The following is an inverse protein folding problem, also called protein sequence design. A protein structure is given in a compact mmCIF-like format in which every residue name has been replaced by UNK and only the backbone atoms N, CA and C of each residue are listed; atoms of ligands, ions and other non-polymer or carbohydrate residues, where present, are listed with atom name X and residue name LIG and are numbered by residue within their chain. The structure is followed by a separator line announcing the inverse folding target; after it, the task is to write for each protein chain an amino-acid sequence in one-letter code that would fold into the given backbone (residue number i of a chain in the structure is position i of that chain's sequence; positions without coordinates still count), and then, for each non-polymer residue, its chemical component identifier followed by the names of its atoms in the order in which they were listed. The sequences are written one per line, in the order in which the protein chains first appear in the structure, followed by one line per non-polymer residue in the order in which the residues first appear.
data_IF_176887812229
#
_entry.id   IF_176887812229
#
_cell.length_a   1.000
_cell.length_b   1.000
_cell.length_c   1.000
_cell.angle_alpha   90.00
_cell.angle_beta   90.00
_cell.angle_gamma   90.00
#
_symmetry.space_group_name_H-M   'P 1'
#
loop_
_entity.id
_entity.type
_entity.pdbx_description
1 polymer ?
#
# COMPACT_ATOMS: atom_id res chain seq x y z
N UNK A 1 -19.87 -4.49 5.93
CA UNK A 1 -18.84 -4.43 5.27
C UNK A 1 -18.23 -3.41 5.78
N UNK A 2 -17.50 -3.54 6.77
CA UNK A 2 -16.38 -2.13 7.71
C UNK A 2 -15.37 -2.22 7.16
N UNK A 3 -15.09 -1.02 6.29
CA UNK A 3 -13.71 -0.59 5.95
C UNK A 3 -13.65 0.39 6.87
N UNK A 4 -12.30 0.03 7.23
CA UNK A 4 -11.48 1.27 8.22
C UNK A 4 -10.67 2.12 7.26
N UNK A 5 -10.94 3.31 6.80
CA UNK A 5 -9.77 4.16 6.66
C UNK A 5 -8.91 5.15 7.93
N UNK A 6 -8.24 4.84 8.09
CA UNK A 6 -7.35 5.77 8.77
C UNK A 6 -6.96 6.93 7.59
N UNK A 7 -8.16 8.36 7.99
CA UNK A 7 -7.84 9.34 7.38
C UNK A 7 -6.60 9.78 8.20
N UNK A 8 -5.62 10.11 8.23
CA UNK A 8 -4.96 11.35 8.35
C UNK A 8 -3.51 10.62 8.34
N UNK A 9 -2.51 11.71 8.51
CA UNK A 9 -1.09 11.53 8.95
C UNK A 9 -0.04 10.21 8.30
N UNK A 10 -0.20 10.77 6.68
CA UNK A 10 1.07 9.61 6.38
C UNK A 10 1.04 8.08 6.90
N UNK A 11 0.23 7.36 6.10
CA UNK A 11 0.98 5.77 6.65
C UNK A 11 1.76 5.19 5.28
N UNK A 12 2.93 4.99 6.66
CA UNK A 12 4.08 3.89 5.58
C UNK A 12 4.11 2.68 5.62
N UNK A 13 3.80 2.07 4.47
CA UNK A 13 3.49 0.50 4.19
C UNK A 13 5.06 0.18 3.59
N UNK A 14 5.74 -0.68 5.02
CA UNK A 14 6.62 -1.14 4.31
C UNK A 14 6.36 -2.99 4.06
N UNK A 15 7.09 -3.69 3.33
CA UNK A 15 7.30 -4.99 2.95
C UNK A 15 8.57 -5.51 2.76
N UNK A 16 8.65 -6.51 4.12
CA UNK A 16 10.27 -7.06 4.29
C UNK A 16 9.70 -8.92 3.73
N UNK A 17 10.76 -9.25 2.92
CA UNK A 17 10.51 -10.35 2.51
C UNK A 17 12.24 -10.36 2.77
N UNK A 18 12.71 -12.20 3.22
CA UNK A 18 14.00 -12.65 4.24
C UNK A 18 14.75 -11.68 5.33
N UNK A 19 14.16 -10.88 6.14
CA UNK A 19 14.53 -9.55 6.52
C UNK A 19 14.90 -8.27 6.12
N UNK A 20 14.73 -8.47 4.52
CA UNK A 20 14.80 -7.00 3.81
C UNK A 20 13.74 -6.06 3.76
N UNK A 21 14.00 -5.03 3.01
CA UNK A 21 12.41 -3.93 2.89
C UNK A 21 12.84 -4.40 1.32
N UNK A 22 12.01 -4.44 1.04
CA UNK A 22 11.69 -5.03 -0.84
C UNK A 22 10.89 -4.07 -1.63
N UNK A 23 9.95 -3.52 -0.88
CA UNK A 23 9.50 -2.12 -1.36
C UNK A 23 8.36 -1.57 -0.01
N UNK A 24 8.39 0.15 -0.01
CA UNK A 24 8.03 1.19 0.64
C UNK A 24 6.78 1.72 0.10
N UNK A 25 6.03 2.36 0.10
CA UNK A 25 5.03 3.11 -0.52
C UNK A 25 4.16 4.07 0.55
N UNK A 26 3.80 5.39 0.37
CA UNK A 26 3.07 6.02 1.79
C UNK A 26 2.12 6.70 1.02
N UNK A 27 0.78 6.20 2.15
CA UNK A 27 -0.67 7.02 2.17
C UNK A 27 -1.51 6.11 2.37
N UNK A 28 -2.80 6.29 1.96
CA UNK A 28 -4.00 5.80 2.89
C UNK A 28 -4.41 4.34 2.74
N UNK A 29 -3.93 3.29 4.32
CA UNK A 29 -4.34 2.49 3.99
C UNK A 29 -6.12 1.96 4.92
N UNK A 30 -6.29 0.73 3.96
CA UNK A 30 -7.82 0.54 4.15
C UNK A 30 -7.14 -0.87 4.96
N UNK A 31 -8.22 -1.08 6.36
CA UNK A 31 -8.22 -2.07 6.62
C UNK A 31 -9.10 -2.75 7.20
N UNK A 32 -9.06 -4.01 6.44
CA UNK A 32 -10.86 -4.48 5.78
C UNK A 32 -11.34 -5.87 6.41
N UNK A 33 -11.89 -6.78 6.67
CA UNK A 33 -12.02 -7.95 7.34
C UNK A 33 -11.28 -9.32 6.71
N UNK A 34 -10.76 -9.15 5.35
CA UNK A 34 -9.65 -9.98 4.90
C UNK A 34 -8.29 -9.50 4.74
N UNK A 35 -7.82 -8.43 5.33
CA UNK A 35 -6.89 -8.07 5.70
C UNK A 35 -6.17 -6.53 4.94
N UNK A 36 -5.36 -6.21 4.45
CA UNK A 36 -5.15 -4.36 4.17
C UNK A 36 -4.91 -4.27 2.67
N UNK A 37 -5.97 -3.00 2.28
CA UNK A 37 -5.82 -2.86 1.06
C UNK A 37 -5.34 -1.01 0.94
N UNK A 38 -5.55 -0.23 -0.17
CA UNK A 38 -5.52 0.56 -0.22
C UNK A 38 -4.52 1.23 -1.25
N UNK A 39 -3.75 2.25 -1.89
CA UNK A 39 -3.25 2.84 -3.13
C UNK A 39 -1.66 2.30 -2.45
N UNK A 40 -0.95 2.48 -1.48
CA UNK A 40 0.24 1.68 -0.93
C UNK A 40 0.29 0.29 -1.22
N UNK A 41 -0.90 -0.06 -0.64
CA UNK A 41 -0.78 -1.81 -0.85
C UNK A 41 -0.59 -1.94 -1.98
N UNK A 42 -1.87 -1.42 -3.25
CA UNK A 42 -1.62 -1.82 -4.67
C UNK A 42 -0.29 -1.51 -5.31
N UNK A 43 0.27 -0.71 -4.65
CA UNK A 43 1.73 -0.18 -5.45
C UNK A 43 3.01 -1.22 -5.07
N UNK A 44 2.45 -1.69 -3.90
CA UNK A 44 3.85 -2.95 -2.78
C UNK A 44 3.44 -4.33 -3.46
N UNK A 45 2.34 -4.64 -3.28
CA UNK A 45 1.64 -5.53 -3.60
C UNK A 45 2.49 -6.90 -4.48
N UNK A 46 2.52 -6.48 -5.97
CA UNK A 46 3.76 -6.69 -6.62
C UNK A 46 4.82 -7.49 -6.25
N UNK A 47 5.70 -6.97 -5.13
CA UNK A 47 6.89 -7.22 -4.68
C UNK A 47 6.48 -8.58 -3.55
N UNK A 48 5.44 -8.32 -2.97
CA UNK A 48 4.95 -9.05 -2.31
C UNK A 48 4.72 -10.70 -2.58
N UNK A 49 3.62 -10.79 -3.80
CA UNK A 49 3.07 -11.65 -4.44
C UNK A 49 4.35 -12.68 -5.07
N UNK A 50 5.29 -11.72 -5.79
CA UNK A 50 6.86 -12.48 -6.22
C UNK A 50 7.28 -12.94 -5.17
N UNK A 51 7.77 -12.47 -4.07
CA UNK A 51 8.46 -13.07 -3.10
C UNK A 51 7.61 -14.43 -2.51
N UNK A 52 6.31 -14.54 -2.32
CA UNK A 52 5.83 -15.23 -2.09
C UNK A 52 6.03 -16.91 -2.95
N UNK A 53 5.42 -16.18 -4.16
CA UNK A 53 6.03 -17.66 -4.96
C UNK A 53 7.45 -17.85 -5.04
N UNK A 54 8.12 -17.18 -4.97
CA UNK A 54 9.29 -17.51 -4.46
C UNK A 54 9.77 -18.24 -3.31
N UNK A 55 8.73 -18.39 -2.15
CA UNK A 55 8.30 -19.33 -1.01
C UNK A 55 9.13 -18.31 0.35
N UNK A 56 9.33 -17.37 -0.46
CA UNK A 56 9.41 -16.22 0.92
C UNK A 56 8.17 -15.95 1.83
N UNK A 57 8.79 -15.97 3.05
CA UNK A 57 7.90 -15.44 4.14
C UNK A 57 7.97 -13.86 3.71
N UNK A 58 6.90 -13.38 4.06
CA UNK A 58 6.10 -11.81 3.66
C UNK A 58 5.56 -11.26 4.74
N UNK A 59 6.26 -10.17 5.48
CA UNK A 59 5.51 -9.10 6.38
C UNK A 59 5.40 -7.89 5.76
N UNK A 60 3.78 -7.17 6.24
CA UNK A 60 3.54 -5.77 6.16
C UNK A 60 3.77 -5.08 7.18
N UNK A 61 4.80 -4.00 7.56
CA UNK A 61 4.67 -3.14 8.54
C UNK A 61 4.32 -1.83 8.65
N UNK A 62 3.58 -1.48 9.25
CA UNK A 62 2.18 -0.09 9.48
C UNK A 62 2.75 0.89 9.81
N UNK A 63 2.91 2.05 9.63
CA UNK A 63 3.15 2.95 10.31
C UNK A 63 2.11 4.22 10.21
N UNK A 64 1.04 3.68 10.98
CA UNK A 64 -0.36 4.50 11.14
C UNK A 64 0.04 6.18 11.07
N UNK A 65 1.16 6.79 12.18
CA UNK A 65 1.58 7.96 12.37
C UNK A 65 2.51 8.38 11.43
N UNK A 66 3.07 8.34 10.17
CA UNK A 66 4.31 7.92 9.08
C UNK A 66 5.38 9.64 9.30
N UNK A 67 4.39 10.75 9.48
CA UNK A 67 4.48 11.88 9.82
C UNK A 67 5.12 12.80 10.79
N UNK A 68 5.21 11.53 12.14
CA UNK A 68 4.99 11.69 13.11
C UNK A 68 5.80 10.88 14.01
N UNK A 69 6.93 11.35 14.64
CA UNK A 69 8.32 11.24 15.30
C UNK A 69 7.52 10.02 16.73
N UNK A 70 8.55 9.41 16.73
CA UNK A 70 7.64 8.23 18.13
C UNK A 70 7.64 9.39 19.62
N UNK A 71 8.10 9.75 19.70
CA UNK A 71 8.08 10.65 21.17
C UNK A 71 7.25 11.62 21.01
N UNK A 72 7.07 12.91 19.73
CA UNK A 72 6.05 13.30 19.40
C UNK A 72 4.72 12.83 19.71
N UNK A 73 4.36 11.52 18.73
CA UNK A 73 3.19 10.45 19.05
C UNK A 73 2.97 9.87 20.71
N UNK A 74 4.46 10.06 21.64
CA UNK A 74 4.01 9.75 22.56
C UNK A 74 3.56 10.81 23.58
N UNK A 75 4.17 11.57 23.80
CA UNK A 75 3.50 12.96 23.82
C UNK A 75 2.43 13.49 23.64
N UNK A 76 1.88 12.77 22.33
CA UNK A 76 0.44 13.61 21.99
C UNK A 76 -0.83 12.15 22.29
N UNK A 77 -0.03 11.60 22.64
CA UNK A 77 -0.96 10.13 23.11
C UNK A 77 -1.05 10.47 24.98
N UNK A 78 -0.01 10.76 25.50
CA UNK A 78 -0.34 11.05 27.10
C UNK A 78 -1.02 12.42 27.15
N UNK A 79 -0.94 13.31 26.75
CA UNK A 79 -1.42 14.47 26.68
C UNK A 79 -3.39 14.03 26.07
N UNK A 80 -3.41 13.49 25.30
CA UNK A 80 -4.90 12.89 25.11
C UNK A 80 -5.70 12.14 26.08
N UNK A 81 -5.09 11.27 26.37
CA UNK A 81 -4.97 10.27 27.75
C UNK A 81 -5.61 10.99 28.82
N UNK A 82 -4.63 11.78 29.65
CA UNK A 82 -4.56 12.63 30.52
C UNK A 82 -6.04 14.04 30.94
N UNK A 83 -6.11 14.67 29.78
CA UNK A 83 -7.24 15.15 29.55
C UNK A 83 -8.27 14.64 29.58
N UNK A 84 -8.45 13.65 29.11
CA UNK A 84 -10.25 13.07 28.99
C UNK A 84 -10.23 11.60 29.88
N UNK A 85 -9.44 11.79 31.44
CA UNK A 85 -9.25 10.55 31.87
C UNK A 85 -11.13 10.02 32.37
N UNK A 86 -11.87 10.66 32.12
CA UNK A 86 -13.27 10.25 32.47
C UNK A 86 -13.49 9.44 31.00
N UNK A 87 -13.26 9.22 30.00
CA UNK A 87 -13.49 8.85 28.52
C UNK A 87 -12.90 7.69 28.74
N UNK A 88 -13.57 6.35 28.04
CA UNK A 88 -12.45 5.21 27.67
C UNK A 88 -11.22 5.68 26.53
N UNK A 89 -10.38 4.92 26.35
CA UNK A 89 -9.50 5.03 25.95
C UNK A 89 -9.22 5.18 24.42
N UNK A 90 -10.32 4.16 23.84
CA UNK A 90 -11.02 4.78 22.06
C UNK A 90 -11.46 6.25 21.91
N UNK A 91 -12.07 6.40 23.10
CA UNK A 91 -13.03 7.75 22.58
C UNK A 91 -11.65 9.20 23.08
N UNK A 92 -10.53 9.15 23.94
CA UNK A 92 -9.88 9.81 24.29
C UNK A 92 -8.82 10.24 23.35
N UNK A 93 -8.53 8.94 22.57
CA UNK A 93 -7.43 9.35 21.21
C UNK A 93 -8.33 9.54 20.54
N UNK A 94 -9.61 9.87 19.63
CA UNK A 94 -10.55 9.50 18.69
C UNK A 94 -10.68 11.04 18.27
N UNK A 95 -9.84 12.20 18.75
CA UNK A 95 -9.16 13.51 17.99
C UNK A 95 -8.22 12.78 16.88
N UNK A 96 -7.21 11.82 17.34
CA UNK A 96 -6.01 11.64 16.71
C UNK A 96 -6.67 10.82 16.15
N UNK A 97 -6.82 9.57 15.97
CA UNK A 97 -7.44 8.55 15.46
C UNK A 97 -8.25 7.93 14.78
N UNK A 98 -9.18 6.91 13.91
CA UNK A 98 -10.23 6.39 13.82
C UNK A 98 -10.27 5.67 15.14
N UNK A 99 -11.48 5.92 15.90
CA UNK A 99 -11.81 5.00 16.71
C UNK A 99 -11.69 3.68 16.88
N UNK A 100 -12.02 2.78 15.64
CA UNK A 100 -12.32 1.46 15.29
C UNK A 100 -10.53 1.34 15.45
N UNK A 101 -9.47 1.75 14.62
CA UNK A 101 -8.54 1.40 14.34
C UNK A 101 -7.64 1.50 15.97
N UNK A 102 -7.74 2.56 16.95
CA UNK A 102 -6.77 2.60 18.37
C UNK A 102 -8.02 1.22 18.94
N UNK A 103 -9.32 0.87 18.90
CA UNK A 103 -9.76 -0.42 19.12
C UNK A 103 -8.52 -1.47 18.94
N UNK A 104 -8.49 -1.68 17.69
CA UNK A 104 -7.76 -2.85 17.39
C UNK A 104 -6.19 -2.82 17.94
N UNK A 105 -5.78 -1.58 17.99
CA UNK A 105 -4.54 -1.63 18.24
C UNK A 105 -4.50 -2.09 19.86
N UNK A 106 -5.41 -1.47 20.46
CA UNK A 106 -5.50 -1.45 21.93
C UNK A 106 -5.68 -3.40 22.25
N UNK A 107 -6.17 -3.57 21.33
CA UNK A 107 -6.27 -5.42 21.16
C UNK A 107 -5.09 -5.94 21.02
N UNK A 108 -4.32 -5.16 20.46
CA UNK A 108 -3.22 -5.85 19.35
C UNK A 108 -2.28 -5.75 21.14
N UNK A 109 -2.28 -5.11 21.74
CA UNK A 109 -1.24 -4.88 22.84
C UNK A 109 -1.74 -5.68 24.19
N UNK A 110 -3.67 -6.06 24.14
CA UNK A 110 -3.86 -6.99 25.30
C UNK A 110 -4.77 -5.76 25.82
N UNK A 111 -4.96 -4.88 25.52
CA UNK A 111 -6.20 -3.58 26.59
C UNK A 111 -7.48 -3.54 25.83
N UNK A 112 -8.31 -3.44 26.49
CA UNK A 112 -9.77 -2.92 26.06
C UNK A 112 -9.76 -1.64 25.85
N UNK A 113 -9.74 -1.57 24.38
CA UNK A 113 -10.32 -0.05 23.78
C UNK A 113 -11.12 0.75 24.57
N UNK A 114 -12.43 -0.24 25.42
CA UNK A 114 -13.70 0.34 25.91
C UNK A 114 -13.02 0.92 27.84
N UNK A 115 -11.66 0.31 27.95
CA UNK A 115 -11.13 0.61 29.03
C UNK A 115 -11.43 1.85 29.59
N UNK A 116 -11.03 2.07 30.79
CA UNK A 116 -10.82 3.50 31.42
C UNK A 116 -9.37 4.48 30.76
N UNK A 117 -9.66 5.27 30.46
CA UNK A 117 -8.68 6.08 30.01
C UNK A 117 -7.73 6.68 31.61
N UNK A 118 -7.95 6.53 32.77
CA UNK A 118 -7.26 6.57 33.99
C UNK A 118 -6.68 5.45 34.45
N UNK A 119 -7.00 4.56 33.68
CA UNK A 119 -5.86 3.10 33.71
C UNK A 119 -4.61 3.02 32.99
N UNK A 120 -5.01 4.00 32.06
CA UNK A 120 -3.42 3.91 31.44
C UNK A 120 -2.29 4.97 31.72
N UNK A 121 -1.78 4.15 32.00
CA UNK A 121 0.05 4.92 32.82
C UNK A 121 1.22 5.02 31.33
N UNK A 122 2.23 5.49 31.78
CA UNK A 122 3.07 5.95 30.64
C UNK A 122 3.43 4.78 30.03
N UNK A 123 3.65 3.79 30.33
CA UNK A 123 4.28 2.70 30.12
C UNK A 123 3.25 2.34 28.88
N UNK A 124 2.45 1.83 29.00
CA UNK A 124 0.50 1.96 27.90
C UNK A 124 0.42 2.73 26.95
N UNK A 125 1.27 4.26 27.41
CA UNK A 125 1.01 4.90 26.11
C UNK A 125 2.54 4.74 25.36
N UNK A 126 3.29 4.20 25.83
CA UNK A 126 4.68 4.01 25.37
C UNK A 126 4.65 2.68 24.63
N UNK A 127 3.95 1.99 24.70
CA UNK A 127 3.56 0.12 24.23
C UNK A 127 2.93 0.97 23.04
N UNK A 128 1.55 1.91 22.99
CA UNK A 128 1.03 1.81 22.18
C UNK A 128 1.38 3.15 20.81
N UNK A 129 2.53 3.86 21.57
CA UNK A 129 3.21 4.44 20.17
C UNK A 129 3.87 3.74 19.40
N UNK A 130 4.92 3.12 19.68
CA UNK A 130 5.98 1.61 18.84
C UNK A 130 4.72 0.95 18.24
N UNK A 131 3.67 0.26 18.75
CA UNK A 131 3.15 -1.00 18.28
C UNK A 131 2.30 0.45 17.41
N UNK A 132 1.74 1.54 17.34
CA UNK A 132 1.18 2.57 16.02
C UNK A 132 2.15 2.49 15.35
N UNK A 133 3.08 2.79 15.42
CA UNK A 133 4.81 3.10 14.53
C UNK A 133 5.08 1.95 13.55
N UNK A 134 4.53 0.56 13.66
CA UNK A 134 5.33 -0.56 13.45
C UNK A 134 4.02 -2.08 13.79
N UNK A 135 2.65 -1.51 13.45
CA UNK A 135 1.74 -2.81 13.04
C UNK A 135 2.56 -3.82 12.06
N UNK A 136 2.61 -4.93 12.42
CA UNK A 136 3.22 -5.78 12.12
C UNK A 136 2.01 -7.27 11.77
N UNK A 137 1.99 -7.56 10.43
CA UNK A 137 1.29 -7.97 9.58
C UNK A 137 2.22 -9.30 8.88
N UNK A 138 2.03 -10.66 9.15
CA UNK A 138 1.70 -11.93 8.24
C UNK A 138 1.56 -11.63 7.28
N UNK A 139 1.83 -11.70 5.64
CA UNK A 139 0.91 -12.14 4.51
C UNK A 139 0.89 -13.66 4.25
N UNK A 140 -0.19 -13.98 4.21
CA UNK A 140 -0.79 -15.24 3.78
C UNK A 140 -1.34 -15.80 2.66
N UNK A 141 -1.56 -14.97 1.77
CA UNK A 141 -1.75 -14.71 0.37
C UNK A 141 -2.92 -13.44 -0.16
N UNK A 142 -3.13 -13.01 -1.35
CA UNK A 142 -3.37 -12.37 -2.06
C UNK A 142 -4.91 -12.72 -2.70
N UNK A 143 -5.77 -11.59 -3.52
CA UNK A 143 -7.24 -12.02 -3.96
C UNK A 143 -7.14 -12.59 -4.90
N UNK A 144 -5.73 -12.84 -5.51
CA UNK A 144 -6.05 -13.58 -7.35
C UNK A 144 -5.92 -12.39 -8.31
N UNK A 145 -5.70 -12.77 -9.14
CA UNK A 145 -5.72 -12.01 -10.36
C UNK A 145 -7.02 -11.33 -11.12
N UNK A 146 -8.03 -11.84 -10.63
CA UNK A 146 -9.37 -11.66 -11.09
C UNK A 146 -9.74 -10.05 -10.56
N UNK A 147 -9.00 -10.20 -9.30
CA UNK A 147 -9.31 -8.73 -8.55
C UNK A 147 -8.27 -7.51 -8.50
N UNK A 148 -7.23 -8.18 -9.69
CA UNK A 148 -6.26 -6.68 -9.70
C UNK A 148 -6.67 -5.68 -10.86
N UNK A 149 -6.42 -4.56 -10.20
CA UNK A 149 -6.94 -3.86 -11.52
C UNK A 149 -5.42 -3.31 -12.45
N UNK A 150 -4.20 -3.56 -12.13
CA UNK A 150 -3.15 -3.96 -12.90
C UNK A 150 -2.30 -5.20 -12.74
N UNK A 151 -2.42 -5.83 -14.02
CA UNK A 151 -1.50 -6.98 -14.02
C UNK A 151 0.33 -6.54 -14.36
N UNK A 152 0.96 -7.26 -13.55
CA UNK A 152 2.84 -7.45 -13.71
C UNK A 152 3.16 -8.33 -14.83
N UNK A 153 3.86 -8.25 -16.24
CA UNK A 153 4.13 -9.24 -17.19
C UNK A 153 3.71 -8.50 -18.46
N UNK A 154 4.13 -9.05 -19.73
CA UNK A 154 3.72 -8.55 -20.76
C UNK A 154 4.80 -9.03 -21.75
N UNK A 155 4.85 -7.99 -22.77
CA UNK A 155 5.94 -8.37 -23.72
C UNK A 155 7.02 -7.02 -23.34
N UNK A 156 8.28 -8.01 -23.38
CA UNK A 156 9.26 -6.89 -22.87
C UNK A 156 9.82 -5.89 -23.52
N UNK A 157 10.01 -4.98 -22.73
CA UNK A 157 10.27 -3.48 -23.69
C UNK A 157 11.55 -3.70 -24.57
N UNK A 158 12.34 -4.60 -24.16
CA UNK A 158 13.54 -4.93 -25.17
C UNK A 158 13.90 -5.23 -26.19
N UNK A 159 12.30 -5.91 -26.80
CA UNK A 159 12.18 -6.74 -27.55
C UNK A 159 10.92 -5.93 -28.97
N UNK A 160 11.03 -4.59 -28.48
CA UNK A 160 10.30 -3.52 -29.09
C UNK A 160 11.25 -2.33 -29.13
N UNK A 161 11.39 -1.81 -30.34
CA UNK A 161 12.04 -0.65 -31.17
C UNK A 161 11.25 0.79 -30.20
N UNK A 162 11.38 2.14 -30.78
CA UNK A 162 11.08 2.85 -30.19
C UNK A 162 9.64 2.99 -31.16
N UNK A 163 9.43 2.70 -31.58
CA UNK A 163 8.00 2.91 -32.45
C UNK A 163 6.89 1.71 -31.68
N UNK A 164 7.08 0.95 -30.68
CA UNK A 164 6.47 -0.38 -30.26
C UNK A 164 6.06 -1.74 -31.17
N UNK A 165 7.24 -1.78 -32.34
CA UNK A 165 7.13 -2.64 -33.07
C UNK A 165 7.88 -3.49 -32.59
N UNK A 166 7.46 -4.90 -32.77
CA UNK A 166 8.33 -6.15 -32.39
C UNK A 166 9.98 -5.85 -33.27
N UNK A 167 11.27 -6.11 -32.24
CA UNK A 167 12.35 -5.97 -32.81
C UNK A 167 12.37 -7.89 -33.83
N UNK A 168 11.91 -8.73 -33.85
CA UNK A 168 12.05 -9.81 -33.43
C UNK A 168 10.83 -10.78 -35.16
N UNK A 169 10.03 -9.62 -34.99
CA UNK A 169 9.01 -9.61 -35.96
C UNK A 169 8.56 -8.24 -36.17
N UNK A 170 8.93 -8.04 -37.44
CA UNK A 170 8.47 -6.75 -38.23
C UNK A 170 7.20 -6.44 -38.79
N UNK A 171 6.30 -5.60 -38.59
CA UNK A 171 5.46 -5.33 -38.83
C UNK A 171 4.14 -5.66 -37.69
N UNK A 172 4.54 -6.11 -36.80
CA UNK A 172 4.05 -6.40 -35.48
C UNK A 172 4.30 -5.35 -34.14
N UNK A 173 2.92 -4.50 -33.92
CA UNK A 173 3.23 -3.46 -33.31
C UNK A 173 2.38 -4.31 -31.91
N UNK A 174 3.30 -3.25 -30.60
CA UNK A 174 2.42 -3.50 -29.35
C UNK A 174 1.81 -2.19 -28.42
N UNK A 175 0.76 -1.99 -27.84
CA UNK A 175 0.18 -0.79 -26.99
C UNK A 175 -0.04 -1.39 -25.88
N UNK A 176 -0.26 -0.31 -24.77
CA UNK A 176 -0.99 -0.34 -23.36
C UNK A 176 -0.47 -1.75 -22.63
N UNK A 177 -1.21 -1.96 -21.75
CA UNK A 177 -0.85 -2.85 -20.74
C UNK A 177 -0.41 -3.98 -21.49
N UNK A 178 -0.24 -4.97 -22.70
CA UNK A 178 0.47 -5.53 -23.10
C UNK A 178 1.52 -5.65 -23.12
N UNK A 179 2.17 -4.55 -22.99
CA UNK A 179 3.69 -3.83 -23.17
C UNK A 179 3.81 -4.66 -21.43
N UNK A 180 5.07 -4.62 -20.80
CA UNK A 180 5.38 -4.89 -19.74
C UNK A 180 5.98 -3.78 -19.06
N UNK A 181 5.22 -2.80 -19.16
CA UNK A 181 5.03 -1.21 -18.15
C UNK A 181 4.10 -0.79 -17.35
N UNK A 182 4.74 -0.89 -15.32
CA UNK A 182 4.05 -0.88 -14.94
C UNK A 182 4.07 0.75 -13.88
N UNK A 183 3.05 1.40 -14.54
CA UNK A 183 3.14 2.64 -13.99
C UNK A 183 2.44 3.00 -12.61
N UNK A 184 3.00 3.68 -11.90
CA UNK A 184 2.29 4.41 -10.33
C UNK A 184 1.18 4.02 -10.45
N UNK A 185 0.31 4.14 -9.71
CA UNK A 185 -1.29 4.04 -9.16
C UNK A 185 -1.52 5.54 -9.01
N UNK A 186 -2.22 6.39 -9.76
CA UNK A 186 -2.67 7.61 -9.92
C UNK A 186 -2.80 8.01 -11.62
N UNK A 187 -3.16 6.42 -12.57
CA UNK A 187 -3.41 7.19 -14.07
C UNK A 187 -2.40 7.54 -14.90
N UNK A 188 -1.52 6.88 -14.76
CA UNK A 188 -0.12 6.32 -15.59
C UNK A 188 -0.48 5.35 -15.78
N UNK A 189 -0.90 4.02 -15.79
CA UNK A 189 -1.35 3.03 -16.66
C UNK A 189 -1.70 3.35 -17.82
N UNK A 190 -3.03 4.32 -17.58
CA UNK A 190 -4.23 5.05 -18.42
C UNK A 190 -3.49 5.72 -19.25
N UNK A 191 -2.44 6.62 -18.82
CA UNK A 191 -1.81 7.21 -19.40
C UNK A 191 -0.63 6.76 -20.57
N UNK A 192 -0.15 5.75 -19.98
CA UNK A 192 0.60 4.59 -20.78
C UNK A 192 -0.55 4.03 -22.23
N UNK A 193 -1.72 3.60 -21.87
CA UNK A 193 -2.25 2.78 -22.42
C UNK A 193 -2.97 3.79 -23.78
N UNK A 194 -3.17 5.18 -23.23
CA UNK A 194 -4.00 6.17 -24.54
C UNK A 194 -2.32 6.36 -25.29
N UNK A 195 -1.21 6.90 -24.82
CA UNK A 195 -0.08 7.20 -25.54
C UNK A 195 0.59 6.22 -26.39
N UNK A 196 1.01 4.97 -25.57
CA UNK A 196 1.24 4.05 -26.68
C UNK A 196 0.42 3.54 -27.92
N UNK A 197 -0.87 3.53 -27.42
CA UNK A 197 -1.93 3.50 -28.57
C UNK A 197 -1.46 4.65 -29.72
N UNK A 198 -1.10 5.99 -29.76
CA UNK A 198 -1.36 6.88 -30.35
C UNK A 198 -0.01 6.83 -31.31
N UNK A 199 1.26 6.25 -30.61
CA UNK A 199 2.37 5.62 -31.12
C UNK A 199 2.09 4.54 -31.77
N UNK A 200 1.88 3.50 -31.75
CA UNK A 200 1.67 2.49 -32.48
C UNK A 200 0.57 2.64 -33.62
N UNK A 201 -0.51 3.14 -33.51
CA UNK A 201 -0.70 3.57 -34.68
C UNK A 201 -0.33 4.54 -35.93
N UNK A 202 0.67 5.52 -35.17
CA UNK A 202 1.48 6.26 -36.34
C UNK A 202 2.49 5.16 -36.76
N UNK A 203 2.84 4.56 -36.08
CA UNK A 203 4.13 3.60 -36.97
C UNK A 203 3.58 2.93 -37.26
N UNK A 204 2.16 2.12 -37.03
CA UNK A 204 1.57 1.38 -38.71
C UNK A 204 0.99 1.86 -39.57
N UNK A 205 0.80 2.95 -39.51
CA UNK A 205 0.57 4.01 -40.85
C UNK A 205 1.52 4.44 -41.46
N UNK A 206 2.85 4.67 -40.88
CA UNK A 206 4.26 4.91 -41.41
C UNK A 206 4.64 3.64 -42.45
N UNK A 207 4.88 2.38 -41.72
CA UNK A 207 4.74 1.53 -41.98
C UNK A 207 4.48 0.78 -43.02
N UNK A 208 3.05 0.91 -43.37
CA UNK A 208 2.07 0.53 -44.72
C UNK A 208 2.66 1.60 -45.99
N UNK A 209 2.80 2.57 -45.23
CA UNK A 209 3.14 4.03 -46.88
C UNK A 209 4.59 3.31 -47.11
N UNK A 210 5.36 2.83 -46.40
CA UNK A 210 6.87 2.34 -46.57
C UNK A 210 6.52 1.33 -47.31
N UNK A 211 6.08 0.34 -47.63
CA UNK A 211 5.81 -0.60 -48.15
C UNK A 211 5.01 -0.32 -49.55
N UNK A 212 4.54 0.79 -50.23
CA UNK A 212 3.80 1.34 -51.56
C UNK A 212 5.08 1.60 -52.15
#
# INVERSE_FOLDING_TARGET
RDYYASRGLGDVYKRQAAGRVVAEDTGEIQFTDYGISGIPVFQVSRFAVRAMEEGQRVEALVDVAADIKEDDLLSMLKCAVNTRKHQSVSESLSGLFNKKLVMMICKDIGIEGNSSASDIDDDICQKLARHMKSLRYHITGYKGNDYAQVCQGGVDVSELNGNLESVNNPGIFFAGELVDIDGKCGGYNLQWAWSSGVVAAKSVFDYCNRQE
#
